data_IF_728529222358
#
_entry.id   IF_728529222358
#
_cell.length_a   1.000
_cell.length_b   1.000
_cell.length_c   1.000
_cell.angle_alpha   90.00
_cell.angle_beta   90.00
_cell.angle_gamma   90.00
#
_symmetry.space_group_name_H-M   'P 1'
#
loop_
_entity.id
_entity.type
_entity.pdbx_description
1 polymer ?
#
# COMPACT_ATOMS: atom_id res chain seq x y z
N UNK A 1 50.82 -29.08 11.41
CA UNK A 1 49.63 -28.02 11.88
C UNK A 1 50.10 -26.73 11.60
N UNK A 2 49.56 -26.21 10.64
CA UNK A 2 48.16 -26.75 9.97
C UNK A 2 48.01 -25.92 8.63
N UNK A 3 47.71 -26.45 7.84
CA UNK A 3 46.84 -25.74 6.47
C UNK A 3 45.64 -25.41 6.30
N UNK A 4 45.13 -25.71 8.02
CA UNK A 4 43.95 -24.89 7.83
C UNK A 4 43.88 -23.72 8.35
N UNK A 5 44.81 -22.76 8.51
CA UNK A 5 45.03 -21.42 9.03
C UNK A 5 45.23 -20.59 7.46
N UNK A 6 45.28 -21.53 5.78
CA UNK A 6 45.09 -20.79 4.78
C UNK A 6 44.00 -21.11 4.23
N UNK A 7 43.15 -21.96 4.80
CA UNK A 7 41.83 -22.00 3.83
C UNK A 7 40.48 -21.45 4.96
N UNK A 8 41.46 -20.25 6.06
CA UNK A 8 40.18 -19.49 6.78
C UNK A 8 40.49 -18.21 6.21
N UNK A 9 41.23 -17.65 5.26
CA UNK A 9 41.12 -16.33 4.30
C UNK A 9 40.24 -16.09 3.29
N UNK A 10 39.74 -17.22 2.68
CA UNK A 10 38.56 -17.22 1.96
C UNK A 10 37.21 -17.06 2.29
N UNK A 11 37.51 -16.39 2.82
CA UNK A 11 35.74 -15.28 2.97
C UNK A 11 35.25 -14.70 1.86
N UNK A 12 34.01 -15.59 1.11
CA UNK A 12 33.89 -15.13 0.35
C UNK A 12 33.19 -13.31 -0.01
N UNK A 13 34.66 -12.47 -0.19
CA UNK A 13 34.15 -11.08 -1.07
C UNK A 13 33.56 -11.07 -1.85
N UNK A 14 31.69 -11.49 -1.66
CA UNK A 14 30.72 -11.03 -2.61
C UNK A 14 30.89 -10.10 -2.82
N UNK A 15 31.89 -9.61 -4.50
CA UNK A 15 32.01 -8.81 -5.01
C UNK A 15 30.68 -7.72 -4.89
N UNK A 16 30.36 -6.58 -3.84
CA UNK A 16 29.02 -6.16 -3.94
C UNK A 16 28.86 -5.31 -5.57
N UNK A 17 28.46 -5.43 -5.99
CA UNK A 17 28.48 -5.14 -7.74
C UNK A 17 28.55 -3.27 -7.53
N UNK A 18 29.46 -2.49 -7.87
CA UNK A 18 29.96 -1.10 -7.97
C UNK A 18 28.54 -0.02 -8.78
N UNK A 19 27.41 -0.40 -8.67
CA UNK A 19 26.23 0.39 -9.59
C UNK A 19 25.00 -0.26 -8.73
N UNK A 20 24.20 -0.48 -7.85
CA UNK A 20 23.49 -0.65 -7.32
C UNK A 20 22.66 0.45 -7.87
N UNK A 21 22.00 0.40 -9.17
CA UNK A 21 20.94 1.26 -9.19
C UNK A 21 20.18 0.86 -8.63
N UNK A 22 19.38 2.05 -7.66
CA UNK A 22 18.28 2.14 -7.10
C UNK A 22 17.43 2.25 -7.96
N UNK A 23 16.52 1.82 -7.61
CA UNK A 23 15.06 1.81 -8.56
C UNK A 23 14.43 3.24 -7.94
N UNK A 24 13.80 3.81 -9.60
CA UNK A 24 13.11 5.32 -9.04
C UNK A 24 12.08 5.13 -8.74
N UNK A 25 11.90 5.22 -7.04
CA UNK A 25 10.31 5.08 -6.76
C UNK A 25 9.32 6.08 -6.78
N UNK A 26 7.94 5.96 -7.40
CA UNK A 26 7.36 6.87 -7.96
C UNK A 26 6.44 7.01 -7.02
N UNK A 27 5.97 7.53 -6.21
CA UNK A 27 4.55 7.58 -5.41
C UNK A 27 3.74 8.65 -6.58
N UNK A 28 2.63 7.57 -7.27
CA UNK A 28 1.14 8.02 -8.08
C UNK A 28 0.66 8.96 -6.88
N UNK A 29 1.16 10.37 -6.67
CA UNK A 29 -0.48 11.06 -5.63
C UNK A 29 -0.67 11.69 -6.78
N UNK A 30 -2.06 12.61 -6.21
CA UNK A 30 -2.59 13.61 -6.45
C UNK A 30 -1.57 14.40 -6.80
N UNK A 31 -0.88 14.70 -6.56
CA UNK A 31 0.31 15.99 -5.90
C UNK A 31 1.02 16.23 -7.63
N UNK A 32 1.26 14.54 -8.38
CA UNK A 32 1.75 14.65 -9.43
C UNK A 32 0.48 14.85 -10.63
N UNK A 33 -0.36 15.02 -10.68
CA UNK A 33 -1.28 15.36 -11.69
C UNK A 33 -1.14 16.88 -11.51
N UNK A 34 -1.13 17.75 -10.86
CA UNK A 34 -0.52 19.26 -10.51
C UNK A 34 0.43 19.65 -11.14
N UNK A 35 1.41 19.13 -11.79
CA UNK A 35 2.77 19.53 -12.83
C UNK A 35 2.10 19.21 -14.30
N UNK A 36 0.61 19.06 -14.75
CA UNK A 36 -0.09 19.20 -15.97
C UNK A 36 -0.68 20.84 -16.10
N UNK A 37 -0.26 21.64 -16.98
CA UNK A 37 -0.72 22.83 -16.85
C UNK A 37 -2.01 22.78 -17.73
N UNK A 38 -2.73 22.61 -17.43
CA UNK A 38 -4.47 22.74 -17.84
C UNK A 38 -5.47 23.19 -17.17
N UNK A 39 -6.10 24.56 -17.60
CA UNK A 39 -6.71 25.43 -17.26
C UNK A 39 -8.27 24.66 -17.10
N UNK A 40 -8.24 23.35 -17.60
CA UNK A 40 -9.39 22.51 -17.33
C UNK A 40 -9.59 21.78 -15.74
N UNK A 41 -8.18 20.67 -15.60
CA UNK A 41 -7.31 20.21 -14.25
C UNK A 41 -7.75 21.30 -13.04
N UNK A 42 -7.12 22.49 -13.35
CA UNK A 42 -7.08 23.90 -12.58
C UNK A 42 -8.49 24.50 -12.36
N UNK A 43 -9.17 24.40 -12.96
CA UNK A 43 -11.18 24.46 -12.78
C UNK A 43 -11.99 23.61 -11.50
N UNK A 44 -11.30 22.18 -12.19
CA UNK A 44 -11.77 21.25 -11.56
C UNK A 44 -11.52 20.62 -10.56
N UNK A 45 -10.12 21.02 -9.96
CA UNK A 45 -9.61 21.13 -8.48
C UNK A 45 -9.93 22.27 -8.03
N UNK A 46 -10.26 23.47 -8.24
CA UNK A 46 -11.00 24.38 -7.94
C UNK A 46 -12.79 24.11 -7.24
N UNK A 47 -13.20 23.12 -7.98
CA UNK A 47 -14.40 22.54 -7.94
C UNK A 47 -14.31 21.31 -6.62
N UNK A 48 -13.39 21.22 -6.06
CA UNK A 48 -12.71 19.74 -5.17
C UNK A 48 -13.78 18.22 -5.96
N UNK A 49 -13.55 18.86 -6.99
CA UNK A 49 -14.33 17.20 -7.97
C UNK A 49 -13.37 16.17 -7.17
N UNK A 50 -13.66 15.28 -6.85
CA UNK A 50 -13.20 13.70 -6.20
C UNK A 50 -13.38 13.00 -6.96
N UNK A 51 -13.91 12.95 -7.86
CA UNK A 51 -14.34 12.36 -8.89
C UNK A 51 -14.00 12.14 -10.64
N UNK A 52 -12.62 13.01 -10.77
CA UNK A 52 -12.26 13.71 -11.75
C UNK A 52 -11.34 12.47 -12.50
N UNK A 53 -12.09 11.54 -13.49
CA UNK A 53 -11.06 10.82 -14.56
C UNK A 53 -9.93 11.81 -15.39
N UNK A 54 -9.10 11.22 -15.15
CA UNK A 54 -7.96 12.17 -16.21
C UNK A 54 -8.59 11.28 -17.69
N UNK A 55 -8.37 12.52 -18.22
CA UNK A 55 -8.52 12.01 -20.38
C UNK A 55 -7.42 11.07 -20.44
N UNK A 56 -7.89 9.96 -21.57
CA UNK A 56 -6.92 9.07 -21.85
C UNK A 56 -5.59 9.25 -22.70
N UNK A 57 -5.73 10.75 -23.20
CA UNK A 57 -4.29 11.13 -23.99
C UNK A 57 -3.61 11.71 -22.64
N UNK A 58 -3.79 12.76 -21.83
CA UNK A 58 -3.39 12.84 -20.93
C UNK A 58 -2.30 12.38 -19.76
N UNK A 59 -3.41 10.89 -19.45
CA UNK A 59 -2.67 9.85 -19.29
C UNK A 59 -1.59 9.01 -19.52
N UNK A 60 -1.84 9.01 -20.98
CA UNK A 60 -0.55 8.26 -21.99
C UNK A 60 0.54 9.48 -21.92
N UNK A 61 0.34 11.07 -22.21
CA UNK A 61 1.18 12.07 -21.62
C UNK A 61 1.79 11.75 -20.60
N UNK A 62 1.26 11.87 -19.21
CA UNK A 62 1.86 11.64 -18.12
C UNK A 62 3.09 10.42 -18.23
N UNK A 63 2.56 9.19 -18.21
CA UNK A 63 3.23 7.76 -18.65
C UNK A 63 4.36 7.95 -20.16
N UNK A 64 4.37 8.33 -20.64
CA UNK A 64 4.70 8.90 -21.58
C UNK A 64 7.04 8.76 -21.34
N UNK A 65 6.85 9.46 -20.44
CA UNK A 65 8.27 10.27 -19.96
C UNK A 65 8.80 8.60 -18.95
N UNK A 66 7.76 7.95 -18.05
CA UNK A 66 8.05 6.62 -17.55
C UNK A 66 8.37 5.69 -18.89
N UNK A 67 7.41 5.35 -19.74
CA UNK A 67 7.86 4.53 -21.29
C UNK A 67 9.11 4.42 -22.04
N UNK A 68 9.40 5.54 -21.92
CA UNK A 68 10.95 6.15 -22.67
C UNK A 68 12.21 5.73 -21.84
N UNK A 69 12.10 5.64 -20.29
CA UNK A 69 13.25 5.03 -20.01
C UNK A 69 13.64 3.47 -19.65
N UNK A 70 14.88 3.30 -19.71
CA UNK A 70 15.26 1.70 -19.21
C UNK A 70 15.40 1.57 -18.10
N UNK A 71 15.11 2.11 -16.90
CA UNK A 71 15.04 1.77 -15.71
C UNK A 71 14.00 1.18 -15.17
N UNK A 72 14.60 0.80 -14.10
CA UNK A 72 13.32 0.16 -13.01
C UNK A 72 12.74 1.05 -11.94
N UNK A 73 11.67 1.55 -12.83
CA UNK A 73 10.55 2.24 -11.97
C UNK A 73 9.69 1.65 -10.60
N UNK A 74 9.52 2.29 -10.19
CA UNK A 74 7.96 1.72 -8.90
C UNK A 74 6.92 2.52 -9.11
N UNK A 75 5.84 2.16 -9.17
CA UNK A 75 4.56 2.97 -9.39
C UNK A 75 3.98 2.20 -7.45
N UNK A 76 3.72 3.56 -6.90
CA UNK A 76 3.32 3.03 -5.80
C UNK A 76 1.45 3.73 -5.47
N UNK A 77 0.02 2.79 -6.19
CA UNK A 77 -0.92 3.70 -5.85
C UNK A 77 -1.81 3.34 -4.37
N UNK A 78 -2.49 3.64 -3.95
CA UNK A 78 -3.35 4.21 -3.05
C UNK A 78 -4.78 4.15 -3.14
N UNK A 79 -6.00 2.76 -3.91
CA UNK A 79 -7.32 3.25 -4.22
C UNK A 79 -8.16 3.66 -3.31
N UNK A 80 -7.77 3.84 -1.86
CA UNK A 80 -8.93 3.92 -0.54
C UNK A 80 -8.69 5.84 -1.11
N UNK A 81 -7.60 6.13 -1.29
CA UNK A 81 -6.94 7.87 -1.34
C UNK A 81 -7.22 8.58 0.04
N UNK A 82 -7.87 8.24 1.60
CA UNK A 82 -8.13 8.45 2.28
C UNK A 82 -7.09 7.47 3.55
N UNK A 83 -7.03 7.87 4.89
CA UNK A 83 -5.97 7.38 5.66
C UNK A 83 -7.56 6.79 6.64
N UNK A 84 -7.55 5.53 6.82
CA UNK A 84 -8.24 4.87 7.27
C UNK A 84 -8.70 5.39 9.28
N UNK A 85 -10.23 5.93 9.22
CA UNK A 85 -10.22 6.20 10.81
C UNK A 85 -11.71 5.53 10.61
N UNK A 86 -12.16 5.58 12.14
CA UNK A 86 -13.27 4.77 12.31
C UNK A 86 -14.53 6.17 12.07
N UNK A 87 -14.29 6.87 12.39
CA UNK A 87 -15.66 8.21 11.92
C UNK A 87 -15.86 7.95 10.47
N UNK A 88 -14.78 8.02 9.24
CA UNK A 88 -14.52 7.57 8.01
C UNK A 88 -15.69 6.21 7.87
N UNK A 89 -14.83 5.01 8.13
CA UNK A 89 -15.13 3.69 8.28
C UNK A 89 -16.94 4.01 9.05
N UNK A 90 -17.37 4.24 9.72
CA UNK A 90 -18.78 4.04 10.36
C UNK A 90 -19.65 5.07 9.22
N UNK A 91 -19.11 6.25 8.73
CA UNK A 91 -19.98 7.09 7.85
C UNK A 91 -20.39 6.45 6.83
N UNK A 92 -19.15 5.43 6.06
CA UNK A 92 -19.03 4.55 5.15
C UNK A 92 -20.03 3.38 5.21
N UNK A 93 -19.89 2.97 5.89
CA UNK A 93 -21.06 1.86 6.49
C UNK A 93 -22.06 2.15 6.50
N UNK A 94 -22.64 3.16 6.91
CA UNK A 94 -23.92 3.72 7.04
C UNK A 94 -24.43 4.00 5.84
N UNK A 95 -23.74 5.00 4.77
CA UNK A 95 -24.33 5.12 3.45
C UNK A 95 -24.22 3.61 2.72
N UNK A 96 -23.40 2.80 3.10
CA UNK A 96 -23.46 1.54 2.28
C UNK A 96 -24.42 0.70 2.59
N UNK A 97 -24.59 0.84 3.98
CA UNK A 97 -26.11 -0.21 4.45
C UNK A 97 -27.40 0.29 3.76
N UNK A 98 -27.58 1.05 3.14
CA UNK A 98 -28.77 2.29 2.64
C UNK A 98 -28.56 1.29 0.94
N UNK A 99 -27.25 1.00 0.56
CA UNK A 99 -27.34 0.16 -0.79
C UNK A 99 -27.13 -0.61 -1.21
N UNK A 100 -27.28 -1.51 -0.15
CA UNK A 100 -26.91 -3.16 0.47
C UNK A 100 -24.87 -3.43 -0.17
N UNK A 101 -24.28 -2.88 -0.36
CA UNK A 101 -23.40 -3.02 -0.45
C UNK A 101 -22.30 -3.56 0.84
N UNK A 102 -21.62 -4.56 -0.02
CA UNK A 102 -20.79 -5.25 1.57
C UNK A 102 -20.01 -4.49 2.60
N UNK A 103 -20.01 -4.44 3.80
CA UNK A 103 -19.86 -4.09 4.96
C UNK A 103 -17.73 -3.86 5.08
N UNK A 104 -17.01 -3.28 5.24
CA UNK A 104 -15.53 -3.11 5.73
C UNK A 104 -15.25 -2.55 6.72
N UNK A 105 -14.21 -3.47 7.71
CA UNK A 105 -14.16 -3.07 8.68
C UNK A 105 -12.82 -2.62 8.84
N UNK A 106 -11.57 -3.16 8.54
CA UNK A 106 -10.08 -3.01 8.40
C UNK A 106 -9.94 -1.81 7.17
N UNK A 107 -10.74 -1.75 6.65
CA UNK A 107 -10.26 -0.65 4.89
C UNK A 107 -11.32 -0.18 4.74
N UNK A 108 -11.24 1.21 4.48
CA UNK A 108 -12.14 1.75 3.12
C UNK A 108 -11.91 1.26 1.83
N UNK A 109 -13.32 1.52 1.31
CA UNK A 109 -13.80 0.90 -0.17
C UNK A 109 -12.62 1.51 -1.08
N UNK A 110 -12.16 0.92 -2.15
CA UNK A 110 -11.73 1.48 -3.38
C UNK A 110 -12.08 1.92 -3.91
N UNK A 111 -11.55 3.49 -4.85
CA UNK A 111 -12.17 4.19 -5.62
C UNK A 111 -11.33 3.90 -6.79
N UNK A 112 -12.27 3.42 -7.94
CA UNK A 112 -11.86 2.59 -8.85
C UNK A 112 -11.72 3.60 -10.36
N UNK A 113 -11.72 4.82 -10.06
CA UNK A 113 -11.31 5.32 -11.42
C UNK A 113 -9.42 5.94 -11.34
N UNK A 114 -8.81 5.96 -10.26
CA UNK A 114 -7.57 6.51 -10.48
C UNK A 114 -6.77 5.20 -10.48
N UNK A 115 -7.23 4.17 -10.31
CA UNK A 115 -6.47 2.78 -10.14
C UNK A 115 -6.58 2.40 -12.01
N UNK A 116 -7.74 2.33 -12.41
CA UNK A 116 -8.22 1.53 -13.68
C UNK A 116 -7.28 2.09 -14.53
N UNK A 117 -7.57 3.59 -14.63
CA UNK A 117 -6.40 4.39 -15.75
C UNK A 117 -5.48 4.49 -15.32
N UNK A 118 -4.66 4.24 -14.26
CA UNK A 118 -3.14 3.93 -14.02
C UNK A 118 -2.88 2.62 -14.33
N UNK A 119 -3.64 1.63 -14.37
CA UNK A 119 -3.30 0.19 -14.95
C UNK A 119 -3.77 -0.03 -16.50
N UNK A 120 -4.52 0.84 -16.82
CA UNK A 120 -4.80 0.72 -18.33
C UNK A 120 -3.66 1.35 -18.75
N UNK A 121 -3.11 2.33 -18.48
CA UNK A 121 -1.86 3.18 -19.03
C UNK A 121 -0.60 1.77 -18.94
N UNK A 122 -0.21 1.80 -18.09
CA UNK A 122 0.75 0.59 -17.72
C UNK A 122 0.93 -0.66 -18.48
N UNK A 123 -0.29 -0.84 -18.75
CA UNK A 123 -0.15 -2.22 -19.34
C UNK A 123 0.28 -2.12 -20.92
N UNK A 124 0.45 -1.10 -21.51
CA UNK A 124 1.10 -0.69 -22.69
C UNK A 124 2.55 -0.58 -22.47
N UNK A 125 3.19 -0.67 -21.26
CA UNK A 125 4.84 -0.26 -21.11
C UNK A 125 5.43 -1.84 -20.47
N UNK A 126 6.97 -1.50 -20.19
CA UNK A 126 7.35 -2.14 -19.38
C UNK A 126 6.87 -3.45 -18.43
N UNK A 127 5.98 -2.75 -17.29
CA UNK A 127 5.56 -3.04 -16.30
C UNK A 127 5.05 -4.30 -16.57
N UNK A 128 5.87 -5.69 -15.88
CA UNK A 128 5.09 -6.85 -16.11
C UNK A 128 4.42 -6.98 -14.52
N UNK A 129 4.64 -6.67 -13.98
CA UNK A 129 4.19 -7.43 -12.49
C UNK A 129 3.43 -6.36 -11.38
N UNK A 130 2.35 -6.68 -10.67
CA UNK A 130 1.77 -5.73 -9.67
C UNK A 130 1.84 -6.00 -8.61
N UNK A 131 2.52 -5.71 -7.67
CA UNK A 131 2.68 -5.93 -6.15
C UNK A 131 1.56 -5.32 -5.30
N UNK A 132 0.97 -6.60 -4.86
CA UNK A 132 -0.46 -6.12 -3.71
C UNK A 132 0.46 -6.21 -2.57
N UNK A 133 0.43 -5.24 -1.83
CA UNK A 133 0.68 -4.76 -0.11
C UNK A 133 -0.05 -4.80 0.66
N UNK A 134 -0.42 -5.38 1.47
CA UNK A 134 -1.07 -5.19 3.01
C UNK A 134 0.19 -5.41 4.30
N UNK A 135 -0.32 -4.52 4.67
CA UNK A 135 0.62 -4.08 5.92
C UNK A 135 -0.13 -3.78 7.25
N UNK A 136 0.25 -4.62 8.23
CA UNK A 136 -0.61 -4.41 9.76
C UNK A 136 0.78 -4.29 10.39
N UNK A 137 0.27 -3.26 11.30
CA UNK A 137 1.13 -2.27 12.44
C UNK A 137 0.33 -2.86 13.66
N UNK A 138 1.50 -3.88 14.28
CA UNK A 138 1.26 -4.21 15.74
C UNK A 138 1.92 -3.40 16.57
N UNK A 139 1.86 -2.87 18.00
CA UNK A 139 2.45 -2.47 19.23
C UNK A 139 1.91 -3.22 20.39
N UNK A 140 2.96 -3.66 21.35
CA UNK A 140 2.69 -3.87 22.33
C UNK A 140 2.93 -2.38 23.61
N UNK A 141 1.29 -2.59 23.92
CA UNK A 141 0.51 -1.21 24.93
C UNK A 141 1.41 -1.53 26.27
N UNK A 142 1.94 -0.08 26.70
CA UNK A 142 2.43 -0.04 27.97
C UNK A 142 0.95 0.37 28.98
N UNK A 143 1.32 0.08 30.55
CA UNK A 143 0.44 0.04 31.22
C UNK A 143 0.17 2.14 31.43
N UNK A 144 1.44 2.58 30.83
CA UNK A 144 1.37 3.89 30.41
C UNK A 144 0.33 4.69 29.58
N UNK A 145 -0.14 3.69 28.49
CA UNK A 145 -1.14 4.69 27.04
C UNK A 145 -2.14 4.45 27.85
N UNK A 146 -2.68 4.29 28.87
CA UNK A 146 -4.20 4.19 29.66
C UNK A 146 -4.84 5.61 28.29
N UNK A 147 -4.23 6.87 28.78
CA UNK A 147 -5.04 7.75 28.40
C UNK A 147 -5.19 7.79 26.64
N UNK A 148 -4.92 6.97 25.71
CA UNK A 148 -5.88 6.55 24.68
C UNK A 148 -7.33 6.04 24.74
N UNK A 149 -7.61 5.55 25.92
CA UNK A 149 -8.50 4.97 26.49
C UNK A 149 -9.18 3.19 26.29
N UNK A 150 -9.20 2.84 27.09
CA UNK A 150 -9.51 1.45 27.47
C UNK A 150 -9.97 0.55 26.03
N UNK A 151 -9.07 0.10 25.59
CA UNK A 151 -9.29 -1.42 24.20
C UNK A 151 -8.30 -1.39 23.79
N UNK A 152 -8.53 -2.58 23.01
CA UNK A 152 -7.58 -3.33 21.80
C UNK A 152 -6.88 -2.16 20.96
N UNK A 153 -7.31 -1.13 20.75
CA UNK A 153 -7.12 -0.12 19.84
C UNK A 153 -5.78 0.53 19.70
N UNK A 154 -5.03 0.77 20.64
CA UNK A 154 -3.69 1.24 21.12
C UNK A 154 -2.66 0.20 20.66
N UNK A 155 -3.18 -1.01 20.50
CA UNK A 155 -2.59 -2.15 19.44
C UNK A 155 -2.29 -2.13 18.40
N UNK A 156 -3.35 -1.49 17.17
CA UNK A 156 -3.08 -1.79 15.69
C UNK A 156 -3.15 -0.43 15.36
N UNK A 157 -2.27 0.24 15.78
CA UNK A 157 -2.31 1.92 14.97
C UNK A 157 -0.52 1.69 14.58
N UNK A 158 -0.39 2.44 13.42
CA UNK A 158 0.42 2.36 12.57
C UNK A 158 1.31 3.91 13.32
N UNK A 159 2.52 4.00 13.46
CA UNK A 159 3.30 4.97 13.69
C UNK A 159 3.15 6.39 13.19
N UNK A 160 3.16 7.36 14.09
CA UNK A 160 2.93 8.81 13.63
C UNK A 160 4.89 8.85 13.08
N UNK A 161 4.61 9.84 12.16
CA UNK A 161 5.85 10.34 11.36
C UNK A 161 7.34 11.05 12.82
N UNK A 162 6.44 11.17 13.95
CA UNK A 162 7.29 11.79 14.92
C UNK A 162 8.02 10.63 15.65
N UNK A 163 7.32 9.58 15.87
CA UNK A 163 7.74 8.49 15.94
C UNK A 163 8.65 7.14 14.78
N UNK A 164 8.57 7.41 13.68
CA UNK A 164 9.28 6.97 12.74
C UNK A 164 10.95 7.52 13.06
N UNK A 165 10.46 9.05 13.33
CA UNK A 165 11.97 9.88 13.24
C UNK A 165 12.59 9.62 14.67
N UNK A 166 11.90 9.25 15.49
CA UNK A 166 12.28 9.37 17.02
C UNK A 166 12.70 8.59 17.21
N UNK A 167 14.68 7.86 17.83
CA UNK A 167 15.42 6.88 17.75
C UNK A 167 15.27 6.04 19.12
N UNK A 168 13.64 6.07 19.58
CA UNK A 168 13.56 5.74 20.77
C UNK A 168 13.28 3.49 20.06
N UNK A 169 13.69 2.76 20.73
CA UNK A 169 13.33 1.10 20.46
C UNK A 169 12.14 0.97 20.09
N UNK A 170 11.49 0.88 19.14
CA UNK A 170 10.29 0.71 18.37
C UNK A 170 9.77 -0.44 18.87
N UNK A 171 8.74 -0.43 19.88
CA UNK A 171 7.75 -1.50 20.01
C UNK A 171 6.79 -1.69 19.41
N UNK A 172 7.30 -1.62 17.61
CA UNK A 172 6.13 -2.06 16.66
C UNK A 172 6.74 -3.35 15.77
N UNK A 173 6.04 -4.34 15.80
CA UNK A 173 6.27 -5.48 14.97
C UNK A 173 4.79 -4.81 13.81
N UNK A 174 5.92 -5.35 12.39
CA UNK A 174 5.05 -4.72 11.22
C UNK A 174 4.88 -6.14 10.62
N UNK A 175 3.92 -6.77 10.08
CA UNK A 175 3.41 -7.56 9.30
C UNK A 175 3.34 -7.18 8.14
N UNK A 176 3.91 -7.72 7.46
CA UNK A 176 3.93 -7.27 5.63
C UNK A 176 3.37 -8.78 5.09
N UNK A 177 2.54 -8.55 4.14
CA UNK A 177 1.68 -9.31 3.12
C UNK A 177 1.96 -8.44 1.91
N UNK A 178 2.74 -9.62 0.94
CA UNK A 178 2.81 -9.67 -0.90
C UNK A 178 2.39 -10.29 -1.16
N UNK A 179 1.64 -10.13 -2.47
CA UNK A 179 1.14 -10.84 -3.01
C UNK A 179 1.38 -10.03 -4.66
N UNK A 180 2.50 -10.76 -5.11
CA UNK A 180 2.58 -10.69 -6.96
C UNK A 180 1.91 -11.49 -8.04
N UNK A 181 1.09 -10.44 -8.45
CA UNK A 181 0.83 -10.98 -9.87
C UNK A 181 0.97 -10.09 -11.38
N UNK A 182 1.02 -10.72 -12.26
CA UNK A 182 1.02 -10.54 -13.73
C UNK A 182 0.25 -9.67 -14.40
N UNK A 183 0.56 -8.57 -14.50
CA UNK A 183 -0.61 -7.84 -15.46
C UNK A 183 -0.92 -7.90 -16.43
N UNK A 184 -0.59 -9.01 -17.27
CA UNK A 184 -1.00 -9.34 -18.21
C UNK A 184 -2.61 -10.56 -18.06
N UNK A 185 -2.30 -11.26 -16.61
CA UNK A 185 -3.29 -11.41 -15.80
C UNK A 185 -5.14 -10.48 -15.07
N UNK A 186 -4.41 -9.54 -15.21
CA UNK A 186 -5.50 -8.37 -14.41
C UNK A 186 -6.78 -8.00 -15.70
N UNK A 187 -7.97 -8.13 -15.62
CA UNK A 187 -9.06 -7.92 -16.78
C UNK A 187 -9.27 -6.82 -17.34
N UNK A 188 -9.06 -6.89 -18.55
CA UNK A 188 -9.26 -5.83 -19.40
C UNK A 188 -10.15 -4.39 -19.59
N UNK A 189 -11.34 -5.32 -19.67
CA UNK A 189 -12.70 -4.35 -19.24
C UNK A 189 -13.02 -3.70 -18.32
N UNK A 190 -13.52 -2.21 -18.18
CA UNK A 190 -13.89 -1.07 -16.95
C UNK A 190 -14.34 -2.53 -15.86
N UNK A 191 -15.34 -2.43 -15.89
CA UNK A 191 -16.78 -3.42 -15.15
C UNK A 191 -16.32 -4.44 -14.78
N UNK A 192 -15.47 -5.72 -15.52
CA UNK A 192 -14.43 -6.61 -14.62
C UNK A 192 -13.27 -5.92 -13.61
N UNK A 193 -12.54 -5.23 -14.25
CA UNK A 193 -11.43 -4.53 -13.40
C UNK A 193 -12.06 -3.99 -11.90
N UNK A 194 -13.32 -3.01 -11.96
CA UNK A 194 -14.18 -2.67 -10.79
C UNK A 194 -14.56 -4.09 -9.31
N UNK A 195 -15.08 -5.24 -10.34
CA UNK A 195 -15.40 -6.13 -9.62
C UNK A 195 -14.34 -6.91 -9.13
N UNK A 196 -12.94 -6.86 -9.53
CA UNK A 196 -11.88 -7.50 -9.38
C UNK A 196 -11.25 -6.45 -8.07
N UNK A 197 -10.99 -5.55 -8.40
CA UNK A 197 -10.75 -4.20 -6.87
C UNK A 197 -11.44 -5.04 -5.82
N UNK A 198 -12.79 -4.49 -6.19
CA UNK A 198 -13.89 -4.52 -5.58
C UNK A 198 -13.61 -6.19 -4.33
N UNK A 199 -13.21 -6.73 -5.10
CA UNK A 199 -13.15 -8.56 -4.87
C UNK A 199 -11.35 -8.27 -3.83
N UNK A 200 -10.53 -8.14 -3.98
CA UNK A 200 -9.35 -7.93 -3.83
C UNK A 200 -9.42 -6.79 -2.27
N UNK A 201 -9.97 -6.05 -2.90
CA UNK A 201 -10.13 -5.01 -1.38
C UNK A 201 -10.85 -6.21 -0.31
N UNK A 202 -12.01 -7.24 -0.52
CA UNK A 202 -12.84 -7.77 0.03
C UNK A 202 -11.64 -8.89 1.00
N UNK A 203 -11.06 -9.70 -0.15
CA UNK A 203 -9.60 -10.41 0.77
C UNK A 203 -8.90 -9.39 1.52
N UNK A 204 -8.49 -8.16 1.23
CA UNK A 204 -7.54 -7.79 1.95
C UNK A 204 -8.22 -7.66 3.92
N UNK A 205 -9.64 -7.45 3.57
CA UNK A 205 -10.13 -6.93 5.23
C UNK A 205 -10.50 -8.09 5.64
N UNK A 206 -10.78 -9.51 5.45
CA UNK A 206 -10.26 -10.58 6.33
C UNK A 206 -9.17 -11.01 6.44
N UNK A 207 -8.06 -10.41 5.91
CA UNK A 207 -6.70 -11.11 6.09
C UNK A 207 -6.27 -10.26 7.19
N UNK A 208 -6.80 -8.89 6.78
CA UNK A 208 -6.53 -8.35 8.12
C UNK A 208 -6.85 -8.54 9.31
N UNK A 209 -7.82 -10.05 9.61
CA UNK A 209 -8.67 -9.48 10.57
C UNK A 209 -7.85 -10.87 10.88
N UNK A 210 -7.55 -11.90 9.83
CA UNK A 210 -6.43 -13.07 10.00
C UNK A 210 -5.14 -12.86 10.49
N UNK A 211 -4.61 -11.71 10.56
CA UNK A 211 -3.39 -11.16 10.81
C UNK A 211 -3.46 -10.25 12.05
N UNK A 212 -4.51 -9.75 12.39
CA UNK A 212 -4.93 -9.06 14.05
C UNK A 212 -5.18 -10.05 15.03
N UNK A 213 -5.34 -11.75 14.56
CA UNK A 213 -5.82 -12.50 15.63
C UNK A 213 -4.32 -13.53 15.73
N UNK A 214 -3.54 -13.48 14.61
CA UNK A 214 -2.75 -14.62 14.35
C UNK A 214 -1.52 -13.21 15.45
N UNK A 215 -1.29 -11.98 15.51
CA UNK A 215 -0.55 -10.85 16.32
C UNK A 215 -1.23 -11.52 18.18
N UNK A 216 -1.92 -11.35 18.24
CA UNK A 216 -3.01 -11.42 19.09
C UNK A 216 -2.50 -12.85 20.22
N UNK A 217 -2.81 -13.97 19.23
CA UNK A 217 -2.47 -15.06 20.01
C UNK A 217 -0.55 -15.35 19.60
N UNK A 218 0.08 -14.76 19.80
CA UNK A 218 1.17 -14.70 19.44
C UNK A 218 2.07 -14.11 20.43
N UNK A 219 1.03 -12.97 21.55
CA UNK A 219 0.92 -12.25 22.51
C UNK A 219 0.64 -12.84 23.85
N UNK A 220 0.24 -14.29 23.67
CA UNK A 220 -0.13 -14.71 24.72
C UNK A 220 0.74 -15.57 25.43
N UNK A 221 0.68 -15.85 26.73
CA UNK A 221 1.96 -16.16 27.10
C UNK A 221 1.44 -18.42 27.18
N UNK A 222 2.22 -18.68 26.61
CA UNK A 222 2.20 -20.34 26.21
C UNK A 222 1.32 -21.30 28.25
N UNK A 223 0.33 -21.37 28.08
CA UNK A 223 -0.50 -22.42 29.49
C UNK A 223 0.90 -22.80 29.96
N UNK A 224 1.03 -23.13 31.24
CA UNK A 224 1.88 -23.56 31.66
C UNK A 224 1.83 -25.15 32.09
N UNK A 225 2.52 -26.19 31.78
CA UNK A 225 2.07 -27.50 32.40
C UNK A 225 1.84 -27.75 33.65
#
# INVERSE_FOLDING_TARGET
>A
MTEASRLANSEVKASIPNSLTLPKVQFFSWFLIWKIPSLKLLKNIVSCDENWELDSASVVQLFSTTRNTRNREWIVLFPEVNIWTRSDADTQNTMWQKYYLPQLTNVLYPRFSGTINTLSALRSTAFTRLYDVTILYSRKTHDWDELDGPGMEGVFKPPSLLEILCSKPSTFKIHIHVKARLTSRLPVKRRRMEKWIEKTWFEKDILLETMKQESLAETQPLPLP
#
